data_IF_211969248079
#
_entry.id   IF_211969248079
#
_cell.length_a   1.000
_cell.length_b   1.000
_cell.length_c   1.000
_cell.angle_alpha   90.00
_cell.angle_beta   90.00
_cell.angle_gamma   90.00
#
_symmetry.space_group_name_H-M   'P 1'
#
loop_
_entity.id
_entity.type
_entity.pdbx_description
1 polymer ?
#
# COMPACT_ATOMS: atom_id res chain seq x y z
N UNK A 1 2.85 64.03 59.49
CA UNK A 1 2.76 63.86 58.20
C UNK A 1 3.72 63.88 57.33
N UNK A 2 3.64 63.02 56.58
CA UNK A 2 4.76 63.19 55.07
C UNK A 2 4.22 63.19 54.06
N UNK A 3 4.72 64.76 53.14
CA UNK A 3 4.03 64.85 52.08
C UNK A 3 4.99 64.58 50.96
N UNK A 4 4.84 63.97 50.16
CA UNK A 4 5.74 63.12 48.57
C UNK A 4 5.27 63.89 47.80
N UNK A 5 6.43 64.62 47.02
CA UNK A 5 5.87 65.62 45.87
C UNK A 5 6.92 64.61 44.58
N UNK A 6 6.28 63.99 43.89
CA UNK A 6 6.22 63.79 42.26
C UNK A 6 5.93 63.97 41.49
N UNK A 7 7.26 63.92 41.09
CA UNK A 7 7.62 64.53 39.59
C UNK A 7 8.15 63.76 38.57
N UNK A 8 7.43 63.01 37.77
CA UNK A 8 7.69 61.69 37.35
C UNK A 8 7.52 60.33 38.10
N UNK A 9 9.01 59.92 37.61
CA UNK A 9 9.32 57.86 38.16
C UNK A 9 9.80 58.23 39.25
N UNK A 10 10.37 59.61 39.98
CA UNK A 10 11.27 59.79 41.34
C UNK A 10 9.92 60.39 42.50
N UNK A 11 9.44 59.72 43.28
CA UNK A 11 8.79 60.41 44.86
C UNK A 11 10.18 60.82 45.42
N UNK A 12 10.68 61.63 45.87
CA UNK A 12 11.70 62.40 47.07
C UNK A 12 9.97 62.78 48.24
N UNK A 13 10.66 62.63 49.57
CA UNK A 13 10.06 63.01 50.50
C UNK A 13 10.64 64.28 50.75
N UNK A 14 9.34 65.23 51.10
CA UNK A 14 9.78 66.56 50.85
C UNK A 14 9.25 67.24 52.44
N UNK A 15 8.67 66.48 53.10
CA UNK A 15 8.71 67.37 54.35
C UNK A 15 8.29 65.96 54.83
N UNK A 16 8.64 65.81 56.22
CA UNK A 16 8.48 65.21 56.88
C UNK A 16 8.30 65.83 58.44
N UNK A 17 7.20 65.76 58.89
CA UNK A 17 6.78 66.76 59.99
C UNK A 17 6.20 65.95 60.87
N UNK A 18 6.67 65.69 62.31
CA UNK A 18 6.11 64.87 63.28
C UNK A 18 5.15 65.58 64.01
N UNK A 19 3.98 65.54 64.35
CA UNK A 19 2.95 66.15 64.61
C UNK A 19 2.39 65.20 66.26
N UNK A 20 2.98 66.06 67.52
CA UNK A 20 2.87 65.69 68.21
C UNK A 20 1.86 66.11 68.98
N UNK A 21 0.76 65.77 68.87
CA UNK A 21 -0.90 66.14 69.38
C UNK A 21 -0.64 65.55 71.08
N UNK A 22 -0.06 67.10 71.63
CA UNK A 22 -0.54 66.84 72.84
C UNK A 22 -1.79 67.94 73.79
N UNK A 23 -2.14 66.91 74.76
CA UNK A 23 -3.45 66.75 75.54
C UNK A 23 -3.95 68.36 75.85
N UNK A 24 -3.97 69.36 75.15
CA UNK A 24 -4.30 70.66 75.36
C UNK A 24 -4.78 70.99 73.85
N UNK A 25 -6.21 70.33 73.27
CA UNK A 25 -6.88 70.49 72.61
C UNK A 25 -8.32 70.47 72.81
N UNK A 26 -8.81 71.76 73.31
CA UNK A 26 -10.38 72.14 73.40
C UNK A 26 -10.93 72.21 72.26
N UNK A 27 -12.01 71.44 71.72
CA UNK A 27 -12.43 71.53 70.89
C UNK A 27 -13.77 72.57 70.64
N UNK A 28 -13.00 73.37 69.94
CA UNK A 28 -14.33 74.45 69.77
C UNK A 28 -15.39 74.38 68.79
N UNK A 29 -16.25 74.03 69.27
CA UNK A 29 -17.64 73.91 68.47
C UNK A 29 -18.44 74.88 67.29
N UNK A 30 -17.67 76.00 67.21
CA UNK A 30 -17.74 76.77 66.24
C UNK A 30 -18.41 76.50 64.72
N UNK A 31 -19.51 76.17 64.27
CA UNK A 31 -20.07 76.18 63.27
C UNK A 31 -20.21 77.59 62.65
N UNK A 32 -19.96 77.68 61.54
CA UNK A 32 -19.93 78.45 60.31
C UNK A 32 -19.87 79.73 60.39
N UNK A 33 -18.08 80.04 59.68
CA UNK A 33 -18.10 81.00 58.35
C UNK A 33 -16.69 81.67 58.59
N UNK A 34 -16.20 81.17 57.36
CA UNK A 34 -15.25 82.43 56.74
C UNK A 34 -14.35 82.85 57.32
N UNK A 35 -13.04 82.74 57.45
CA UNK A 35 -11.79 82.48 56.69
C UNK A 35 -11.11 81.98 57.26
N UNK A 36 -9.86 81.62 56.22
CA UNK A 36 -8.82 80.49 56.00
C UNK A 36 -7.68 81.10 56.48
N UNK A 37 -7.08 81.24 57.59
CA UNK A 37 -6.11 81.39 58.37
C UNK A 37 -5.23 80.50 57.79
N UNK A 38 -3.96 80.84 57.56
CA UNK A 38 -2.88 80.12 57.14
C UNK A 38 -1.79 78.91 57.76
N UNK A 39 -2.82 78.96 58.88
CA UNK A 39 -1.53 77.59 60.24
C UNK A 39 -3.01 76.82 60.94
N UNK A 40 -3.87 76.44 60.14
CA UNK A 40 -5.55 75.68 60.76
C UNK A 40 -5.05 74.35 60.28
N UNK A 41 -5.13 73.18 61.04
CA UNK A 41 -5.43 71.86 60.26
C UNK A 41 -6.49 71.96 60.83
N UNK A 42 -7.15 71.29 59.78
CA UNK A 42 -8.81 70.63 59.16
C UNK A 42 -8.82 69.20 59.32
N UNK A 43 -9.50 68.34 60.06
CA UNK A 43 -9.50 67.21 60.11
C UNK A 43 -11.17 66.75 59.58
N UNK A 44 -11.55 66.48 58.36
CA UNK A 44 -12.93 66.40 58.05
C UNK A 44 -13.60 65.32 58.24
N UNK A 45 -13.15 64.25 58.99
CA UNK A 45 -13.75 63.13 59.50
C UNK A 45 -14.27 63.45 61.06
N UNK A 46 -13.98 64.08 61.82
CA UNK A 46 -13.88 64.79 63.09
C UNK A 46 -15.09 65.90 63.28
N UNK A 47 -14.87 67.21 62.60
CA UNK A 47 -15.17 68.37 62.15
C UNK A 47 -14.71 69.68 63.70
N UNK A 48 -13.66 69.23 63.87
CA UNK A 48 -12.63 70.08 64.68
C UNK A 48 -12.05 71.20 64.24
N UNK A 49 -11.49 71.87 64.33
CA UNK A 49 -10.80 72.87 63.81
C UNK A 49 -9.54 72.78 65.21
N UNK A 50 -8.32 73.32 64.86
CA UNK A 50 -7.44 73.44 66.18
C UNK A 50 -6.28 74.54 65.22
N UNK A 51 -5.83 75.28 66.49
CA UNK A 51 -5.24 76.76 66.13
C UNK A 51 -4.05 77.23 67.35
N UNK A 52 -3.17 77.57 67.24
CA UNK A 52 -2.15 78.16 67.68
C UNK A 52 -2.60 79.55 68.34
N UNK A 53 -2.07 79.68 69.50
CA UNK A 53 -2.57 80.93 70.62
C UNK A 53 -1.64 81.72 71.08
N UNK A 54 -1.18 82.73 70.41
CA UNK A 54 -0.12 83.49 70.80
C UNK A 54 -0.09 85.02 70.69
N UNK A 55 -0.76 85.73 71.93
CA UNK A 55 -0.92 87.20 72.30
C UNK A 55 -0.64 87.66 73.16
N UNK A 56 0.56 88.03 73.73
CA UNK A 56 0.59 88.95 75.22
C UNK A 56 0.32 90.82 75.03
N UNK A 57 -0.31 90.94 76.07
CA UNK A 57 -0.12 92.31 76.49
C UNK A 57 -0.40 93.74 75.72
N UNK A 58 -1.50 94.24 76.06
CA UNK A 58 -1.33 95.92 77.14
C UNK A 58 -2.31 96.99 75.90
N UNK A 59 -3.64 97.13 76.60
CA UNK A 59 -4.03 98.99 77.01
C UNK A 59 -4.40 98.90 78.28
N UNK A 60 -4.32 100.12 78.56
CA UNK A 60 -4.04 101.16 80.19
C UNK A 60 -5.57 101.16 80.75
N UNK A 61 -5.76 101.44 81.71
CA UNK A 61 -6.67 101.75 82.79
C UNK A 61 -7.51 103.53 82.52
N UNK A 62 -8.85 103.35 82.36
CA UNK A 62 -9.23 104.45 83.72
C UNK A 62 -10.81 104.39 83.83
N UNK A 63 -11.73 104.42 84.78
CA UNK A 63 -13.43 104.97 85.53
C UNK A 63 -14.02 103.87 85.19
N UNK A 64 -14.37 103.48 86.14
CA UNK A 64 -16.05 103.47 87.35
C UNK A 64 -16.99 103.53 86.49
N UNK A 65 -18.23 102.71 86.32
CA UNK A 65 -18.73 102.35 87.30
C UNK A 65 -19.58 100.51 87.32
N UNK A 66 -19.09 99.72 87.48
CA UNK A 66 -20.40 98.39 88.00
C UNK A 66 -21.42 98.26 87.31
N UNK A 67 -21.50 96.35 86.77
CA UNK A 67 -21.98 95.57 87.87
C UNK A 67 -21.32 94.27 88.21
N UNK A 68 -21.30 94.02 88.91
CA UNK A 68 -21.00 92.97 89.56
C UNK A 68 -21.28 91.33 88.66
N UNK A 69 -20.66 90.36 89.18
CA UNK A 69 -21.12 89.09 89.81
C UNK A 69 -19.48 88.26 89.96
N UNK A 70 -19.38 87.67 91.28
CA UNK A 70 -18.30 86.44 91.76
C UNK A 70 -17.76 85.83 90.63
N UNK A 71 -16.09 86.10 90.57
CA UNK A 71 -15.46 85.05 89.94
C UNK A 71 -15.49 83.57 90.65
N UNK A 72 -16.54 83.17 90.31
CA UNK A 72 -16.34 81.33 90.84
C UNK A 72 -15.74 81.01 89.63
N UNK A 73 -15.45 79.90 90.08
CA UNK A 73 -14.83 78.54 89.52
C UNK A 73 -12.84 78.97 88.65
N UNK A 74 -12.15 78.82 89.59
CA UNK A 74 -10.75 77.75 89.27
C UNK A 74 -11.39 76.90 89.31
N UNK A 75 -11.51 76.05 87.91
CA UNK A 75 -11.64 74.98 87.33
C UNK A 75 -10.07 74.26 87.08
N UNK A 76 -9.60 73.26 88.19
CA UNK A 76 -8.85 72.71 88.13
C UNK A 76 -8.88 71.90 86.51
N UNK A 77 -8.29 71.88 85.83
CA UNK A 77 -7.79 71.07 84.77
C UNK A 77 -7.92 70.19 85.14
N UNK A 78 -8.34 68.79 85.49
CA UNK A 78 -8.80 67.62 86.22
C UNK A 78 -8.11 66.31 84.60
N UNK A 79 -6.68 65.49 84.86
CA UNK A 79 -6.48 64.28 83.94
C UNK A 79 -7.44 63.58 84.18
N UNK A 80 -8.68 63.61 83.88
CA UNK A 80 -9.90 62.79 83.69
C UNK A 80 -10.94 63.12 82.38
N UNK A 81 -10.36 62.14 81.65
CA UNK A 81 -11.64 62.21 80.75
C UNK A 81 -12.98 61.89 81.04
N UNK A 82 -13.91 62.64 79.96
CA UNK A 82 -15.35 62.43 80.51
C UNK A 82 -15.46 60.92 80.11
N UNK A 83 -16.31 60.43 80.95
CA UNK A 83 -16.68 59.38 81.64
C UNK A 83 -17.72 58.82 79.25
N UNK A 84 -18.26 59.72 78.92
CA UNK A 84 -18.63 59.98 77.30
C UNK A 84 -17.17 59.94 76.50
N UNK A 85 -16.49 60.76 76.54
CA UNK A 85 -15.22 60.38 75.70
C UNK A 85 -14.93 58.98 75.93
N UNK A 86 -14.66 58.48 76.50
CA UNK A 86 -14.20 57.10 76.59
C UNK A 86 -14.81 55.66 76.12
N UNK A 87 -16.08 55.86 76.42
CA UNK A 87 -17.18 55.71 76.06
C UNK A 87 -17.17 55.65 74.57
N UNK A 88 -17.33 56.53 73.90
CA UNK A 88 -17.35 56.68 72.40
C UNK A 88 -15.70 55.99 71.59
N UNK A 89 -14.81 56.51 72.65
CA UNK A 89 -13.43 55.85 71.95
C UNK A 89 -13.87 53.86 72.27
N UNK A 90 -13.82 53.89 72.96
CA UNK A 90 -14.19 51.93 73.44
C UNK A 90 -15.34 51.60 72.01
N UNK A 91 -16.21 52.37 71.98
CA UNK A 91 -17.45 52.29 70.53
C UNK A 91 -16.50 52.37 69.49
N UNK A 92 -15.51 52.85 68.80
CA UNK A 92 -14.80 52.75 68.03
C UNK A 92 -13.79 51.70 67.73
N UNK A 93 -13.32 51.31 69.08
CA UNK A 93 -12.32 50.32 69.47
C UNK A 93 -13.35 49.28 68.63
N UNK A 94 -14.36 49.05 69.31
CA UNK A 94 -15.34 47.98 69.18
C UNK A 94 -16.05 47.80 67.73
N UNK A 95 -16.06 48.84 66.86
CA UNK A 95 -16.74 48.82 65.54
C UNK A 95 -15.05 48.72 64.65
N UNK A 96 -14.17 48.40 65.26
CA UNK A 96 -13.09 48.27 64.67
C UNK A 96 -12.85 46.86 64.20
N UNK A 97 -12.93 46.59 65.90
CA UNK A 97 -12.76 45.11 65.65
C UNK A 97 -13.98 44.55 65.20
N UNK A 98 -14.98 44.57 65.11
CA UNK A 98 -15.98 44.16 64.47
C UNK A 98 -15.91 44.19 63.27
N UNK A 99 -15.24 45.40 62.42
CA UNK A 99 -15.01 45.45 61.25
C UNK A 99 -14.24 44.68 60.57
N UNK A 100 -12.43 44.23 61.47
CA UNK A 100 -11.75 43.15 61.25
C UNK A 100 -12.44 42.01 61.52
N UNK A 101 -13.35 41.51 62.34
CA UNK A 101 -14.16 40.06 62.26
C UNK A 101 -15.03 40.09 61.13
N UNK A 102 -15.49 40.56 60.36
CA UNK A 102 -16.49 40.85 59.73
C UNK A 102 -15.35 40.26 58.24
N UNK A 103 -14.61 41.36 57.98
CA UNK A 103 -13.55 41.45 57.09
C UNK A 103 -12.87 39.75 57.05
N UNK A 104 -12.27 38.98 57.82
CA UNK A 104 -11.73 37.58 58.36
C UNK A 104 -13.08 36.64 58.02
N UNK A 105 -14.37 37.05 58.36
CA UNK A 105 -15.91 36.13 58.06
C UNK A 105 -15.63 36.41 56.10
N UNK A 106 -15.63 37.20 55.39
CA UNK A 106 -15.39 37.43 54.13
C UNK A 106 -14.38 36.51 53.39
N UNK A 107 -13.18 36.92 53.80
CA UNK A 107 -12.05 35.86 53.14
C UNK A 107 -12.05 34.54 53.12
N UNK A 108 -12.39 34.27 54.83
CA UNK A 108 -12.71 32.75 54.64
C UNK A 108 -13.99 32.12 53.54
N UNK A 109 -14.92 32.92 53.59
CA UNK A 109 -16.26 32.62 51.99
C UNK A 109 -15.56 32.55 51.03
N UNK A 110 -14.74 33.74 50.66
CA UNK A 110 -13.89 33.92 49.59
C UNK A 110 -13.13 32.54 49.22
N UNK A 111 -12.07 32.33 49.80
CA UNK A 111 -11.63 30.95 49.78
C UNK A 111 -12.39 30.08 50.06
N UNK A 112 -13.24 29.85 50.44
CA UNK A 112 -14.19 28.16 50.74
C UNK A 112 -14.34 28.35 49.12
N UNK A 113 -15.18 29.14 48.79
CA UNK A 113 -15.69 29.53 46.98
C UNK A 113 -15.13 29.43 45.98
N UNK A 114 -13.41 29.83 46.56
CA UNK A 114 -12.01 29.10 45.37
C UNK A 114 -11.97 27.69 45.53
N UNK A 115 -12.10 26.96 46.62
CA UNK A 115 -11.82 25.77 46.60
C UNK A 115 -12.78 24.89 46.63
N UNK A 116 -13.45 25.17 46.69
CA UNK A 116 -14.86 24.40 45.90
C UNK A 116 -15.63 24.58 44.04
N UNK A 117 -14.58 25.85 43.40
CA UNK A 117 -14.75 26.06 42.26
C UNK A 117 -13.41 25.60 41.62
N UNK A 118 -12.66 25.32 42.11
CA UNK A 118 -11.42 24.39 42.27
C UNK A 118 -12.10 22.70 41.98
N UNK A 119 -12.17 22.32 42.90
CA UNK A 119 -13.29 21.23 42.88
C UNK A 119 -14.37 20.70 41.55
N UNK A 120 -14.91 22.00 41.22
CA UNK A 120 -15.79 21.84 40.37
C UNK A 120 -15.12 21.59 38.89
N UNK A 121 -14.16 22.55 38.43
CA UNK A 121 -13.16 22.38 37.70
C UNK A 121 -12.61 21.42 37.65
N UNK A 122 -12.02 20.70 38.81
CA UNK A 122 -11.10 19.17 38.85
C UNK A 122 -11.93 17.95 37.86
N UNK A 123 -13.70 18.38 38.45
CA UNK A 123 -14.25 16.96 37.78
C UNK A 123 -14.94 17.31 36.77
N UNK A 124 -15.17 18.96 36.31
CA UNK A 124 -15.27 18.96 34.62
C UNK A 124 -14.20 18.04 33.61
N UNK A 125 -12.54 18.96 34.11
CA UNK A 125 -11.82 18.68 33.51
C UNK A 125 -11.13 17.02 33.59
N UNK A 126 -11.64 16.32 34.56
CA UNK A 126 -11.80 14.61 34.49
C UNK A 126 -12.86 13.80 33.38
N UNK A 127 -14.08 14.77 33.67
CA UNK A 127 -15.38 14.02 32.44
C UNK A 127 -14.69 14.46 31.19
N UNK A 128 -14.40 16.02 30.70
CA UNK A 128 -13.80 15.50 29.69
C UNK A 128 -12.94 15.33 29.06
N UNK A 129 -11.79 14.97 30.03
CA UNK A 129 -11.09 14.03 29.87
C UNK A 129 -11.42 12.15 29.64
N UNK A 130 -12.02 11.90 30.36
CA UNK A 130 -12.61 10.67 30.19
C UNK A 130 -13.77 10.78 28.60
N UNK A 131 -14.57 11.61 28.17
CA UNK A 131 -15.40 11.74 26.88
C UNK A 131 -14.11 11.80 25.59
N UNK A 132 -12.79 12.20 26.05
CA UNK A 132 -11.94 12.31 24.94
C UNK A 132 -11.30 10.93 24.67
N UNK A 133 -11.41 10.40 25.59
CA UNK A 133 -10.88 9.03 26.02
C UNK A 133 -11.32 8.01 24.94
N UNK A 134 -13.01 8.03 25.32
CA UNK A 134 -14.35 7.44 24.57
C UNK A 134 -14.22 7.57 23.11
N UNK A 135 -14.01 9.25 22.83
CA UNK A 135 -13.96 9.56 21.68
C UNK A 135 -12.82 8.92 20.68
N UNK A 136 -11.58 9.11 21.31
CA UNK A 136 -10.63 7.95 20.69
C UNK A 136 -10.67 6.86 20.52
N UNK A 137 -11.47 6.04 21.73
CA UNK A 137 -11.68 4.60 21.58
C UNK A 137 -12.40 4.41 20.38
N UNK A 138 -13.81 5.15 19.84
CA UNK A 138 -14.31 4.90 18.81
C UNK A 138 -13.92 4.95 17.63
N UNK A 139 -12.88 6.17 17.62
CA UNK A 139 -11.82 6.62 16.86
C UNK A 139 -11.16 5.62 15.98
N UNK A 140 -10.42 4.95 17.02
CA UNK A 140 -9.77 3.42 16.74
C UNK A 140 -10.27 2.06 16.55
N UNK A 141 -12.03 1.95 16.75
CA UNK A 141 -12.67 1.19 16.63
C UNK A 141 -12.99 1.32 15.01
N UNK A 142 -13.51 2.46 14.46
CA UNK A 142 -13.77 2.49 12.98
C UNK A 142 -12.69 2.76 12.45
N UNK A 143 -11.52 2.81 12.61
CA UNK A 143 -10.69 2.35 12.08
C UNK A 143 -9.80 0.86 11.76
N UNK A 144 -10.36 0.28 12.57
CA UNK A 144 -9.84 -1.07 12.81
C UNK A 144 -11.22 -1.78 11.80
N UNK A 145 -12.50 -1.89 12.06
CA UNK A 145 -13.13 -2.15 11.38
C UNK A 145 -13.47 -1.61 9.58
N UNK A 146 -12.72 -0.83 9.19
CA UNK A 146 -12.29 -0.23 8.13
C UNK A 146 -11.45 -1.11 7.65
N UNK A 147 -10.19 -0.99 8.61
CA UNK A 147 -9.13 -2.10 8.14
C UNK A 147 -9.32 -3.49 7.79
N UNK A 148 -9.98 -3.72 8.77
CA UNK A 148 -10.99 -5.49 8.80
C UNK A 148 -11.39 -5.49 7.06
N UNK A 149 -12.76 -4.33 6.54
CA UNK A 149 -13.27 -4.82 5.78
C UNK A 149 -11.94 -4.36 4.63
N UNK A 150 -11.49 -3.90 4.52
CA UNK A 150 -10.21 -3.67 3.35
C UNK A 150 -9.62 -5.48 3.30
N UNK A 151 -9.49 -5.75 4.51
CA UNK A 151 -8.81 -7.02 4.10
C UNK A 151 -9.51 -8.20 3.34
N UNK A 152 -10.80 -7.95 3.98
CA UNK A 152 -12.30 -9.17 3.77
C UNK A 152 -12.54 -8.57 2.22
N UNK A 153 -12.43 -7.44 1.59
CA UNK A 153 -12.20 -7.47 0.47
C UNK A 153 -11.42 -7.85 -0.51
N UNK A 154 -10.22 -7.70 0.01
CA UNK A 154 -9.22 -8.65 -1.01
C UNK A 154 -9.04 -9.76 -0.71
N UNK A 155 -9.41 -10.82 0.47
CA UNK A 155 -9.56 -11.92 0.70
C UNK A 155 -10.41 -12.19 -0.83
N UNK A 156 -12.12 -11.56 -0.45
CA UNK A 156 -12.72 -12.21 -1.87
C UNK A 156 -12.38 -12.03 -2.96
N UNK A 157 -11.96 -10.82 -3.45
CA UNK A 157 -10.82 -10.66 -4.31
C UNK A 157 -10.13 -11.57 -5.06
N UNK A 158 -8.83 -12.35 -4.69
CA UNK A 158 -8.30 -13.73 -4.47
C UNK A 158 -8.98 -14.83 -4.39
N UNK A 159 -10.05 -14.74 -3.71
CA UNK A 159 -11.06 -15.93 -3.92
C UNK A 159 -11.52 -16.16 -5.34
N UNK A 160 -11.96 -14.98 -5.79
CA UNK A 160 -13.04 -15.33 -7.16
C UNK A 160 -12.17 -15.09 -8.38
N UNK A 161 -10.45 -14.88 -8.39
CA UNK A 161 -9.28 -15.05 -9.12
C UNK A 161 -8.68 -15.97 -8.91
N UNK A 162 -9.06 -16.50 -8.07
CA UNK A 162 -8.38 -18.27 -7.54
C UNK A 162 -9.98 -19.06 -8.53
N UNK A 163 -10.76 -18.87 -8.15
CA UNK A 163 -11.82 -19.88 -8.91
C UNK A 163 -11.90 -19.80 -10.55
N UNK A 164 -11.85 -18.04 -10.59
CA UNK A 164 -11.75 -18.03 -12.35
C UNK A 164 -10.72 -18.84 -12.89
N UNK A 165 -9.65 -19.13 -12.48
CA UNK A 165 -7.95 -19.43 -12.91
C UNK A 165 -8.16 -20.98 -12.85
N UNK A 166 -9.17 -21.54 -11.55
CA UNK A 166 -9.38 -22.74 -11.65
C UNK A 166 -10.11 -23.65 -12.83
N UNK A 167 -11.28 -22.29 -12.81
CA UNK A 167 -12.10 -22.76 -14.18
C UNK A 167 -12.10 -23.06 -15.51
N UNK A 168 -10.51 -21.74 -15.66
CA UNK A 168 -9.92 -21.90 -17.19
C UNK A 168 -8.83 -23.02 -17.10
N UNK A 169 -8.08 -23.30 -16.03
CA UNK A 169 -7.36 -24.94 -16.19
C UNK A 169 -8.20 -25.80 -16.34
N UNK A 170 -9.28 -26.26 -15.84
CA UNK A 170 -10.35 -27.25 -15.85
C UNK A 170 -10.93 -27.24 -17.73
N UNK A 171 -10.94 -26.26 -18.33
CA UNK A 171 -11.03 -25.70 -19.33
C UNK A 171 -10.29 -26.54 -20.22
N UNK A 172 -9.29 -25.90 -20.09
CA UNK A 172 -7.78 -26.08 -20.93
C UNK A 172 -7.54 -27.55 -20.52
N UNK A 173 -7.29 -27.99 -19.73
CA UNK A 173 -7.17 -29.51 -19.39
C UNK A 173 -8.42 -30.31 -19.81
N UNK A 174 -9.64 -29.91 -20.23
CA UNK A 174 -10.70 -30.92 -21.06
C UNK A 174 -10.23 -30.41 -22.35
N UNK A 175 -9.83 -29.60 -22.90
CA UNK A 175 -9.48 -29.34 -24.26
C UNK A 175 -8.23 -30.57 -24.55
N UNK A 176 -6.99 -30.27 -23.45
CA UNK A 176 -6.08 -30.79 -23.98
C UNK A 176 -6.13 -32.40 -23.82
N UNK A 177 -7.03 -33.07 -23.02
CA UNK A 177 -7.65 -34.34 -22.78
C UNK A 177 -8.42 -34.88 -24.46
N UNK A 178 -9.71 -33.89 -24.90
CA UNK A 178 -9.86 -34.25 -26.43
C UNK A 178 -8.65 -34.01 -27.08
N UNK A 179 -7.56 -33.37 -27.34
CA UNK A 179 -6.53 -33.55 -28.30
C UNK A 179 -6.20 -34.36 -28.17
N UNK A 180 -5.82 -35.30 -27.06
CA UNK A 180 -5.05 -36.46 -26.84
C UNK A 180 -5.84 -37.88 -27.27
N UNK A 181 -6.98 -37.47 -27.30
CA UNK A 181 -7.81 -38.40 -27.89
C UNK A 181 -7.85 -38.65 -29.45
N UNK A 182 -7.86 -37.25 -29.97
CA UNK A 182 -7.94 -37.24 -31.24
C UNK A 182 -6.14 -37.72 -31.98
N UNK A 183 -5.58 -37.35 -30.82
CA UNK A 183 -4.39 -37.73 -31.76
C UNK A 183 -4.23 -39.30 -31.77
N UNK A 184 -4.84 -40.09 -30.77
CA UNK A 184 -5.02 -41.58 -30.40
C UNK A 184 -5.63 -42.11 -31.64
N UNK A 185 -6.81 -41.63 -31.58
CA UNK A 185 -7.86 -41.78 -32.61
C UNK A 185 -6.78 -41.83 -34.22
N UNK A 186 -6.07 -40.88 -34.78
CA UNK A 186 -5.21 -40.55 -35.80
C UNK A 186 -4.34 -41.01 -36.08
N UNK A 187 -3.31 -41.89 -34.55
CA UNK A 187 -2.00 -42.98 -34.59
C UNK A 187 -2.80 -44.49 -34.83
N UNK A 188 -3.87 -44.76 -33.93
CA UNK A 188 -4.61 -45.94 -34.73
C UNK A 188 -4.98 -46.17 -35.93
N UNK A 189 -5.34 -44.91 -37.24
CA UNK A 189 -5.68 -44.92 -38.10
C UNK A 189 -4.78 -45.20 -39.03
N UNK A 190 -3.70 -44.48 -38.67
CA UNK A 190 -2.26 -44.48 -39.51
C UNK A 190 -1.97 -46.25 -39.37
N UNK A 191 -1.86 -46.97 -38.06
CA UNK A 191 -1.20 -48.10 -37.73
C UNK A 191 -1.86 -48.97 -38.55
N UNK A 192 -3.27 -48.68 -38.49
CA UNK A 192 -4.06 -49.79 -39.75
C UNK A 192 -3.79 -49.59 -40.94
N UNK A 193 -3.94 -48.34 -41.66
CA UNK A 193 -3.33 -48.04 -43.03
C UNK A 193 -1.73 -48.79 -42.76
N UNK A 194 -1.35 -48.77 -42.50
CA UNK A 194 0.49 -48.97 -42.26
C UNK A 194 -0.07 -50.57 -42.61
N UNK A 195 -0.42 -51.52 -41.69
CA UNK A 195 -0.72 -52.73 -41.79
C UNK A 195 -1.44 -53.98 -43.10
N UNK A 196 -2.44 -52.53 -43.66
CA UNK A 196 -3.05 -52.77 -45.00
C UNK A 196 -2.10 -52.74 -45.89
N UNK A 197 -1.30 -51.52 -46.01
CA UNK A 197 -0.17 -51.38 -46.75
C UNK A 197 0.97 -52.42 -47.02
N UNK A 198 1.03 -52.77 -46.01
CA UNK A 198 2.34 -54.13 -45.45
C UNK A 198 1.75 -54.84 -45.94
N UNK A 199 0.75 -55.60 -45.57
CA UNK A 199 -0.16 -56.74 -46.27
C UNK A 199 -0.77 -57.00 -47.61
N UNK A 200 -0.80 -56.03 -48.41
CA UNK A 200 -0.58 -55.57 -49.75
C UNK A 200 0.68 -55.41 -50.51
N UNK A 201 1.85 -54.80 -50.24
CA UNK A 201 2.55 -55.41 -50.03
C UNK A 201 3.23 -56.63 -50.39
N UNK A 202 3.30 -57.19 -49.22
CA UNK A 202 3.41 -58.90 -49.07
C UNK A 202 2.36 -59.40 -49.81
N UNK A 203 1.18 -59.79 -50.62
CA UNK A 203 0.46 -59.89 -51.49
C UNK A 203 1.39 -59.40 -52.65
N UNK A 204 1.43 -58.23 -53.53
CA UNK A 204 2.05 -58.16 -54.48
C UNK A 204 3.12 -58.63 -54.63
N UNK A 205 4.31 -58.85 -53.85
CA UNK A 205 5.51 -59.21 -53.87
C UNK A 205 5.19 -61.05 -53.81
N UNK A 206 4.59 -61.92 -53.49
CA UNK A 206 4.31 -63.24 -53.48
C UNK A 206 3.58 -63.62 -54.85
N UNK A 207 3.10 -62.75 -55.68
CA UNK A 207 2.25 -62.56 -56.81
C UNK A 207 3.15 -62.33 -57.90
N UNK A 208 4.41 -61.46 -57.66
CA UNK A 208 5.05 -61.38 -58.60
C UNK A 208 6.28 -62.49 -58.79
N UNK A 209 6.50 -63.12 -57.16
CA UNK A 209 7.41 -64.23 -57.77
C UNK A 209 6.87 -65.74 -58.26
N UNK A 210 5.16 -65.51 -58.03
CA UNK A 210 4.80 -67.03 -58.80
C UNK A 210 4.53 -66.37 -59.95
N UNK A 211 4.08 -65.83 -60.45
CA UNK A 211 4.18 -64.64 -61.92
C UNK A 211 5.60 -65.41 -62.71
N UNK A 212 6.76 -65.02 -62.21
CA UNK A 212 8.14 -65.06 -62.09
C UNK A 212 8.43 -66.08 -62.33
N UNK A 213 7.47 -67.69 -61.70
CA UNK A 213 8.07 -69.24 -61.36
C UNK A 213 7.10 -69.65 -62.54
N UNK A 214 5.73 -69.12 -63.36
CA UNK A 214 5.54 -69.41 -64.01
C UNK A 214 6.13 -68.88 -65.57
N UNK A 215 6.63 -67.39 -65.64
CA UNK A 215 7.48 -67.25 -66.88
C UNK A 215 8.72 -68.46 -67.41
N UNK A 216 9.39 -68.33 -65.44
CA UNK A 216 10.58 -69.48 -66.24
C UNK A 216 10.43 -70.57 -66.52
N UNK A 217 8.59 -71.45 -65.92
CA UNK A 217 8.70 -72.62 -66.52
C UNK A 217 7.85 -73.33 -67.70
N UNK A 218 6.79 -72.11 -67.78
CA UNK A 218 5.94 -72.39 -69.30
C UNK A 218 6.40 -71.48 -70.18
N UNK A 219 6.89 -70.21 -70.30
CA UNK A 219 7.24 -69.18 -71.40
C UNK A 219 8.48 -69.80 -71.84
N UNK A 220 9.40 -69.43 -71.01
CA UNK A 220 10.95 -69.12 -71.17
C UNK A 220 11.52 -70.60 -70.49
N UNK A 221 11.76 -71.62 -70.26
CA UNK A 221 11.84 -72.76 -69.99
C UNK A 221 13.94 -72.99 -70.63
N UNK A 222 14.66 -72.34 -69.47
CA UNK A 222 16.07 -72.76 -68.96
C UNK A 222 16.39 -74.32 -69.06
N UNK A 223 16.80 -74.89 -69.65
CA UNK A 223 17.50 -76.10 -69.60
C UNK A 223 18.96 -76.33 -69.55
N UNK A 224 19.59 -77.33 -69.12
CA UNK A 224 20.93 -77.49 -68.93
C UNK A 224 21.12 -79.20 -69.66
N UNK A 225 21.67 -79.53 -70.45
CA UNK A 225 21.61 -80.56 -71.37
C UNK A 225 23.29 -81.66 -70.01
N UNK A 226 23.14 -82.35 -70.30
CA UNK A 226 24.77 -83.15 -69.82
C UNK A 226 25.64 -83.08 -69.99
N UNK A 227 25.71 -82.24 -71.86
CA UNK A 227 26.73 -82.09 -72.35
C UNK A 227 27.20 -80.53 -71.61
N UNK A 228 26.67 -79.90 -70.92
CA UNK A 228 27.15 -78.86 -70.12
C UNK A 228 26.22 -77.52 -71.15
N UNK A 229 25.93 -77.52 -72.55
CA UNK A 229 24.56 -76.86 -72.92
C UNK A 229 23.27 -76.29 -72.53
N UNK A 230 23.27 -75.35 -72.61
CA UNK A 230 22.36 -74.24 -71.94
C UNK A 230 20.99 -74.28 -73.34
N UNK A 231 19.81 -74.38 -72.88
CA UNK A 231 18.89 -74.06 -73.93
C UNK A 231 18.21 -72.96 -73.21
N UNK A 232 17.18 -71.82 -74.20
CA UNK A 232 16.45 -71.16 -73.43
C UNK A 232 15.20 -71.14 -74.61
N UNK A 233 14.05 -71.62 -74.52
CA UNK A 233 12.69 -71.84 -75.14
C UNK A 233 13.12 -72.96 -76.51
N UNK A 234 13.84 -73.61 -76.09
CA UNK A 234 14.84 -75.11 -77.03
C UNK A 234 15.58 -74.24 -77.80
N UNK A 235 16.04 -72.97 -78.16
CA UNK A 235 17.06 -72.65 -78.48
C UNK A 235 18.61 -72.69 -78.06
N UNK A 236 19.32 -73.02 -78.86
CA UNK A 236 21.00 -73.43 -78.10
C UNK A 236 20.97 -71.81 -77.88
N UNK A 237 21.70 -71.83 -76.26
CA UNK A 237 22.62 -70.74 -75.98
C UNK A 237 24.19 -70.89 -76.34
N UNK A 238 25.04 -69.75 -76.56
CA UNK A 238 26.66 -69.55 -76.80
C UNK A 238 26.92 -69.81 -75.81
N UNK A 239 27.77 -71.11 -75.42
CA UNK A 239 28.91 -71.75 -74.68
C UNK A 239 29.54 -70.56 -74.21
N UNK A 240 30.63 -70.17 -73.18
CA UNK A 240 32.20 -69.32 -73.33
C UNK A 240 33.46 -69.78 -74.31
N UNK A 241 33.25 -71.47 -74.32
CA UNK A 241 34.36 -71.90 -75.12
C UNK A 241 34.14 -71.27 -76.38
N UNK A 242 35.35 -70.67 -76.68
CA UNK A 242 35.37 -70.37 -78.35
C UNK A 242 35.74 -71.12 -79.14
N UNK A 243 35.90 -72.06 -79.09
CA UNK A 243 35.94 -73.59 -80.30
C UNK A 243 35.09 -73.82 -81.27
N UNK A 244 34.06 -72.93 -81.12
CA UNK A 244 32.51 -72.94 -81.97
C UNK A 244 32.81 -72.46 -82.96
N UNK A 245 33.05 -71.07 -82.23
CA UNK A 245 32.77 -70.19 -83.64
C UNK A 245 33.88 -69.86 -85.48
N UNK A 246 34.85 -70.90 -85.54
CA UNK A 246 35.88 -70.86 -86.35
C UNK A 246 35.30 -71.64 -87.20
N UNK A 247 34.12 -72.51 -87.59
CA UNK A 247 34.08 -73.09 -88.42
C UNK A 247 32.82 -72.45 -89.76
N UNK A 248 32.80 -72.71 -91.16
CA UNK A 248 31.86 -72.38 -91.84
C UNK A 248 30.65 -72.74 -92.37
N UNK A 249 30.46 -73.72 -91.97
CA UNK A 249 28.82 -74.25 -91.88
C UNK A 249 27.90 -73.86 -91.15
N UNK A 250 28.29 -72.86 -90.00
CA UNK A 250 27.86 -72.21 -89.14
C UNK A 250 26.27 -71.72 -89.32
N UNK A 251 26.29 -70.77 -90.47
CA UNK A 251 25.26 -69.98 -90.80
C UNK A 251 24.09 -70.43 -90.20
N UNK A 252 23.47 -71.57 -89.83
CA UNK A 252 22.10 -72.51 -89.11
C UNK A 252 22.57 -72.03 -88.17
N UNK A 253 23.50 -71.86 -87.25
CA UNK A 253 23.64 -71.63 -86.60
C UNK A 253 23.87 -70.02 -85.59
N UNK A 254 24.28 -69.01 -86.51
CA UNK A 254 23.82 -68.05 -86.35
C UNK A 254 22.30 -67.54 -86.08
N UNK A 255 21.47 -68.05 -86.61
CA UNK A 255 19.84 -68.13 -86.64
C UNK A 255 19.74 -68.42 -85.19
N UNK A 256 19.81 -69.75 -84.72
CA UNK A 256 20.26 -70.28 -83.77
C UNK A 256 20.09 -69.18 -82.73
N UNK A 257 21.50 -68.53 -82.48
CA UNK A 257 21.69 -68.09 -81.31
C UNK A 257 21.42 -66.49 -81.54
N UNK A 258 20.95 -65.98 -82.34
CA UNK A 258 20.17 -64.81 -82.87
C UNK A 258 18.15 -65.19 -81.99
N UNK A 259 18.06 -65.97 -82.32
CA UNK A 259 16.64 -66.27 -81.77
C UNK A 259 16.53 -66.61 -79.98
N UNK A 260 17.90 -66.72 -79.66
CA UNK A 260 18.05 -67.60 -78.34
C UNK A 260 18.47 -66.17 -77.32
N UNK A 261 19.34 -65.46 -77.91
CA UNK A 261 19.69 -64.06 -77.98
C UNK A 261 18.45 -63.10 -77.68
N UNK A 262 17.53 -63.41 -78.82
CA UNK A 262 15.90 -62.73 -78.84
C UNK A 262 15.23 -62.65 -77.64
N UNK A 263 15.15 -64.09 -77.09
CA UNK A 263 14.31 -64.82 -76.13
C UNK A 263 14.97 -64.26 -74.36
N UNK A 264 16.26 -64.41 -74.41
CA UNK A 264 17.21 -63.96 -73.54
C UNK A 264 16.76 -62.61 -72.90
N UNK A 265 16.56 -61.21 -74.36
CA UNK A 265 15.98 -59.70 -74.30
C UNK A 265 15.12 -59.69 -73.83
N UNK A 266 13.85 -60.40 -74.19
CA UNK A 266 12.46 -60.51 -74.05
C UNK A 266 12.14 -61.03 -72.08
N UNK A 267 12.75 -61.97 -72.24
CA UNK A 267 12.89 -62.75 -70.67
C UNK A 267 13.30 -61.24 -69.90
N UNK A 268 14.30 -61.06 -69.99
CA UNK A 268 15.11 -59.49 -69.05
C UNK A 268 13.98 -58.45 -69.37
N UNK A 269 13.80 -57.82 -70.36
CA UNK A 269 12.64 -56.95 -70.11
C UNK A 269 10.73 -57.38 -69.73
N UNK A 270 10.80 -58.75 -69.61
CA UNK A 270 9.40 -58.91 -68.87
C UNK A 270 9.61 -59.00 -67.62
N UNK A 271 10.77 -59.36 -66.97
CA UNK A 271 11.60 -59.60 -66.00
C UNK A 271 11.57 -58.07 -65.28
N UNK A 272 11.73 -56.90 -66.14
CA UNK A 272 11.72 -55.68 -65.06
C UNK A 272 10.73 -55.11 -65.33
N UNK A 273 9.57 -55.40 -66.30
CA UNK A 273 7.93 -54.79 -65.94
C UNK A 273 7.32 -55.57 -64.77
N UNK A 274 7.75 -57.04 -64.30
CA UNK A 274 7.02 -57.91 -63.45
C UNK A 274 7.76 -57.02 -62.18
N UNK A 275 8.75 -56.87 -62.22
CA UNK A 275 9.35 -56.75 -60.78
C UNK A 275 9.34 -54.70 -60.65
N UNK A 276 8.69 -53.80 -61.91
CA UNK A 276 8.88 -52.58 -61.76
C UNK A 276 9.97 -52.01 -61.98
N UNK A 277 10.86 -52.48 -61.83
CA UNK A 277 12.88 -52.01 -62.04
C UNK A 277 13.11 -51.95 -63.70
N UNK A 278 13.07 -50.76 -63.77
CA UNK A 278 13.93 -49.42 -64.66
C UNK A 278 15.56 -50.38 -65.29
N UNK A 279 15.59 -50.76 -66.32
CA UNK A 279 16.51 -50.83 -66.63
C UNK A 279 17.63 -50.04 -67.09
N UNK A 280 19.09 -50.29 -66.52
CA UNK A 280 19.82 -49.51 -66.57
C UNK A 280 20.04 -49.19 -68.35
N UNK A 281 19.93 -49.73 -69.49
CA UNK A 281 20.18 -50.34 -70.38
C UNK A 281 19.12 -50.64 -71.34
N UNK A 282 18.23 -49.27 -71.80
CA UNK A 282 16.66 -50.24 -73.01
C UNK A 282 17.32 -51.16 -74.11
N UNK A 283 16.21 -52.16 -73.59
CA UNK A 283 16.60 -53.33 -74.95
C UNK A 283 15.22 -53.45 -75.44
N UNK A 284 15.81 -53.27 -77.17
CA UNK A 284 14.72 -53.48 -77.90
C UNK A 284 14.76 -54.32 -78.75
N UNK A 285 13.42 -55.65 -78.18
CA UNK A 285 13.29 -56.88 -78.57
C UNK A 285 12.45 -56.73 -80.10
N UNK A 286 12.81 -57.28 -80.79
CA UNK A 286 12.74 -57.44 -82.82
C UNK A 286 12.01 -59.05 -82.74
N UNK A 287 11.61 -59.98 -82.04
CA UNK A 287 11.12 -61.52 -82.70
C UNK A 287 12.43 -62.45 -82.42
N UNK A 288 12.36 -63.17 -83.11
CA UNK A 288 13.98 -63.86 -83.91
C UNK A 288 15.28 -63.28 -83.92
N UNK A 289 15.14 -61.90 -84.23
CA UNK A 289 15.98 -60.93 -84.48
C UNK A 289 17.21 -60.28 -83.82
N UNK A 290 18.30 -60.33 -83.85
CA UNK A 290 19.41 -59.99 -83.01
C UNK A 290 18.89 -58.73 -81.86
N UNK A 291 18.59 -58.65 -80.55
CA UNK A 291 17.81 -57.47 -79.60
C UNK A 291 18.89 -56.17 -80.26
N UNK A 292 18.21 -55.27 -79.63
CA UNK A 292 18.97 -53.60 -80.12
C UNK A 292 18.83 -53.02 -78.42
N UNK A 293 20.18 -53.37 -78.29
CA UNK A 293 20.34 -52.62 -76.53
C UNK A 293 21.24 -51.18 -76.80
N UNK A 294 20.49 -49.99 -76.13
CA UNK A 294 21.06 -49.02 -76.60
C UNK A 294 22.16 -48.28 -75.09
N UNK A 295 23.10 -47.82 -75.00
CA UNK A 295 23.71 -47.20 -74.23
C UNK A 295 24.17 -45.48 -74.53
N UNK A 296 23.29 -44.85 -73.53
CA UNK A 296 23.79 -43.70 -73.88
C UNK A 296 24.53 -42.85 -72.62
N UNK A 297 25.03 -43.76 -72.28
CA UNK A 297 26.06 -43.29 -72.02
C UNK A 297 28.05 -42.92 -72.35
N UNK A 298 27.54 -43.50 -73.59
CA UNK A 298 28.53 -43.29 -74.62
C UNK A 298 28.50 -42.24 -75.64
N UNK A 299 27.19 -41.56 -75.69
CA UNK A 299 27.01 -40.20 -76.22
C UNK A 299 27.32 -38.61 -75.75
N UNK A 300 28.29 -38.49 -74.53
CA UNK A 300 28.79 -37.75 -74.34
C UNK A 300 30.67 -37.33 -74.02
N UNK A 301 31.25 -38.25 -74.82
CA UNK A 301 32.51 -37.51 -75.24
C UNK A 301 32.31 -36.94 -76.90
#
# INVERSE_FOLDING_TARGET
MRVWITSGDHSRLFLEYDIHLNDSLVPDEQKNKVNKDNNSLWLEMFGYRFTDNDEETNVQENDEETISIDKKKRISLAKSYSKLSIIRMNNVIHAIRSEKQASLVYLQRIQTFVDENKDYLSKIKERESRELYIENLKNYLQYQTYLYQQRLNAYHQRQKHIAERRSHLNHNLAQLLHQQEDFRLYTNNLDQLRSILRNLTQIISYRQKEIMNEIYRYIYPIRSDNQLEYYIANCRLPQADDKIYQSPSNREHDNEIAAAMGNCSHLILIISQVIQLPLRFPIHYHGASAPKIYDYTLEIN
#
